data_IF_680100922853
#
_entry.id   IF_680100922853
#
_cell.length_a   1.000
_cell.length_b   1.000
_cell.length_c   1.000
_cell.angle_alpha   90.00
_cell.angle_beta   90.00
_cell.angle_gamma   90.00
#
_symmetry.space_group_name_H-M   'P 1'
#
loop_
_entity.id
_entity.type
_entity.pdbx_description
1 polymer ?
#
# COMPACT_ATOMS: atom_id res chain seq x y z
N UNK A 1 -8.59 17.89 4.54
CA UNK A 1 -9.64 17.70 4.78
C UNK A 1 -10.60 17.86 3.52
N UNK A 2 -10.02 16.74 2.81
CA UNK A 2 -11.19 16.41 1.68
C UNK A 2 -11.03 15.07 1.55
N UNK A 3 -12.07 14.39 2.22
CA UNK A 3 -12.29 13.03 2.29
C UNK A 3 -13.02 12.44 0.98
N UNK A 4 -13.09 12.11 -0.01
CA UNK A 4 -14.02 11.09 -1.14
C UNK A 4 -14.19 9.99 -0.58
N UNK A 5 -15.33 9.53 -0.35
CA UNK A 5 -15.58 8.25 -0.45
C UNK A 5 -16.14 7.83 -1.76
N UNK A 6 -15.44 5.97 -1.84
CA UNK A 6 -15.46 5.68 -3.13
C UNK A 6 -16.08 4.49 -3.01
N UNK A 7 -17.40 3.91 -3.98
CA UNK A 7 -18.03 2.67 -3.64
C UNK A 7 -17.93 2.19 -4.78
N UNK A 8 -17.59 0.62 -4.72
CA UNK A 8 -17.27 -0.13 -6.11
C UNK A 8 -18.91 -0.42 -6.44
N UNK A 9 -19.17 -0.60 -7.45
CA UNK A 9 -20.19 -1.70 -8.10
C UNK A 9 -19.39 -2.86 -8.57
N UNK A 10 -18.41 -2.97 -8.84
CA UNK A 10 -17.80 -4.43 -8.85
C UNK A 10 -17.54 -5.14 -7.65
N UNK A 11 -17.45 -6.56 -7.64
CA UNK A 11 -17.29 -6.97 -6.67
C UNK A 11 -15.77 -7.59 -6.41
N UNK A 12 -14.96 -7.49 -5.45
CA UNK A 12 -13.25 -8.25 -5.71
C UNK A 12 -12.51 -7.29 -5.94
N UNK A 13 -11.35 -7.60 -4.59
CA UNK A 13 -10.34 -6.75 -4.35
C UNK A 13 -10.03 -6.02 -5.63
N UNK A 14 -9.29 -7.02 -6.26
CA UNK A 14 -8.74 -6.04 -8.19
C UNK A 14 -9.87 -5.52 -9.07
N UNK A 15 -10.79 -5.86 -9.03
CA UNK A 15 -12.07 -5.06 -9.65
C UNK A 15 -12.01 -3.84 -9.44
N UNK A 16 -12.57 -3.44 -8.08
CA UNK A 16 -12.31 -2.35 -7.22
C UNK A 16 -11.68 -1.27 -7.44
N UNK A 17 -10.64 -1.89 -7.28
CA UNK A 17 -9.16 -1.22 -7.43
C UNK A 17 -9.56 -0.80 -8.94
N UNK A 18 -9.39 -1.74 -10.01
CA UNK A 18 -9.67 -1.27 -11.30
C UNK A 18 -10.69 0.08 -11.29
N UNK A 19 -12.02 -0.59 -11.42
CA UNK A 19 -12.72 0.74 -11.29
C UNK A 19 -12.52 1.96 -10.99
N UNK A 20 -11.97 2.12 -9.47
CA UNK A 20 -11.69 3.23 -8.62
C UNK A 20 -10.52 3.76 -9.78
N UNK A 21 -9.11 3.24 -9.97
CA UNK A 21 -8.29 3.77 -10.64
C UNK A 21 -9.16 4.57 -12.04
N UNK A 22 -10.04 3.40 -12.67
CA UNK A 22 -10.04 4.20 -14.21
C UNK A 22 -11.09 5.29 -13.95
N UNK A 23 -12.08 5.85 -12.49
CA UNK A 23 -12.97 6.52 -12.28
C UNK A 23 -12.14 7.74 -12.00
N UNK A 24 -10.86 7.41 -11.11
CA UNK A 24 -9.77 8.84 -10.66
C UNK A 24 -8.71 8.80 -11.58
N UNK A 25 -8.87 9.48 -13.11
CA UNK A 25 -7.93 9.10 -14.03
C UNK A 25 -7.19 10.42 -14.49
N UNK A 26 -7.32 11.60 -13.34
CA UNK A 26 -6.64 13.01 -13.39
C UNK A 26 -5.68 12.95 -12.16
N UNK A 27 -4.89 12.10 -11.64
CA UNK A 27 -3.54 12.28 -11.08
C UNK A 27 -2.33 12.65 -11.45
N UNK A 28 -1.58 13.45 -10.60
CA UNK A 28 -0.20 13.15 -11.20
C UNK A 28 0.90 12.42 -10.48
N UNK A 29 0.37 11.99 -9.65
CA UNK A 29 1.35 10.62 -8.49
C UNK A 29 0.02 10.32 -7.85
N UNK A 30 0.52 8.55 -7.39
CA UNK A 30 -0.90 7.70 -7.04
C UNK A 30 -0.36 6.58 -5.65
N UNK A 31 -1.53 6.99 -4.75
CA UNK A 31 -0.85 5.29 -3.66
C UNK A 31 -1.95 4.52 -3.44
N UNK A 32 -2.25 3.44 -3.68
CA UNK A 32 -2.88 2.10 -3.62
C UNK A 32 -2.38 1.96 -1.80
N UNK A 33 -3.03 1.78 -0.19
CA UNK A 33 -2.65 1.09 0.77
C UNK A 33 -3.59 0.71 1.58
N UNK A 34 -3.20 -0.56 2.25
CA UNK A 34 -3.71 -1.38 2.70
C UNK A 34 -4.31 -0.35 3.97
N UNK A 35 -5.62 -0.93 4.73
CA UNK A 35 -6.30 -0.56 5.90
C UNK A 35 -5.49 -1.12 7.15
N UNK A 36 -4.87 -1.84 6.95
CA UNK A 36 -4.08 -2.73 8.67
C UNK A 36 -2.42 -2.62 8.47
N UNK A 37 -2.22 -0.94 7.97
CA UNK A 37 -0.32 -1.08 8.39
C UNK A 37 -0.51 0.10 9.71
N UNK A 38 -0.48 -0.23 10.94
CA UNK A 38 -0.33 0.51 11.93
C UNK A 38 0.59 1.47 12.12
N UNK A 39 1.57 1.06 11.72
CA UNK A 39 2.77 1.65 11.89
C UNK A 39 2.97 2.96 10.93
N UNK A 40 2.24 3.36 10.14
CA UNK A 40 2.37 4.30 9.00
C UNK A 40 2.03 5.50 9.81
N UNK A 41 3.00 6.33 10.16
CA UNK A 41 2.97 8.11 10.37
C UNK A 41 2.87 8.45 9.97
N UNK A 42 2.44 10.11 9.97
CA UNK A 42 2.78 11.60 9.56
C UNK A 42 3.91 11.65 8.58
N UNK A 43 4.98 11.29 9.48
CA UNK A 43 6.44 11.38 8.90
C UNK A 43 6.70 10.23 7.50
N UNK A 44 6.00 8.99 8.16
CA UNK A 44 6.59 7.97 6.95
C UNK A 44 5.49 8.25 5.55
N UNK A 45 4.74 8.66 5.72
CA UNK A 45 3.80 9.04 4.64
C UNK A 45 3.83 10.44 4.00
N UNK A 46 5.14 11.25 4.58
CA UNK A 46 5.71 12.71 3.88
C UNK A 46 6.78 11.46 3.24
N UNK A 47 7.52 11.43 3.52
CA UNK A 47 8.54 10.16 2.67
C UNK A 47 8.03 9.01 1.62
N UNK A 48 7.15 8.57 1.75
CA UNK A 48 6.17 7.48 1.30
C UNK A 48 5.82 8.87 -0.45
N UNK A 49 5.43 9.42 -0.16
CA UNK A 49 4.80 10.46 -1.19
C UNK A 49 5.86 11.04 -2.07
N UNK A 50 7.00 11.93 -1.53
CA UNK A 50 8.13 12.21 -1.91
C UNK A 50 8.60 10.81 -2.65
N UNK A 51 8.95 9.89 -2.20
CA UNK A 51 9.25 8.54 -3.76
C UNK A 51 8.41 8.29 -4.85
N UNK A 52 6.62 8.60 -4.51
CA UNK A 52 5.73 8.44 -5.51
C UNK A 52 6.10 9.38 -6.05
N UNK A 53 6.10 11.23 -5.87
CA UNK A 53 6.51 12.38 -6.58
C UNK A 53 7.73 11.88 -7.59
N UNK A 54 8.92 10.93 -7.40
CA UNK A 54 10.04 10.97 -8.02
C UNK A 54 10.34 9.70 -8.57
N UNK A 55 9.41 9.03 -8.56
CA UNK A 55 9.34 7.19 -9.21
C UNK A 55 8.02 7.15 -9.98
N UNK A 56 8.54 6.06 -11.02
CA UNK A 56 7.86 5.61 -12.14
C UNK A 56 6.31 4.82 -10.89
N UNK A 57 7.16 4.12 -10.60
CA UNK A 57 6.78 2.86 -9.83
C UNK A 57 7.48 2.92 -8.31
N UNK A 58 6.56 2.54 -7.32
CA UNK A 58 7.44 2.46 -5.39
C UNK A 58 6.63 1.16 -5.48
N UNK A 59 6.85 0.17 -4.73
CA UNK A 59 6.31 -1.44 -4.13
C UNK A 59 6.92 -1.45 -3.04
N UNK A 60 5.79 -2.20 -1.86
CA UNK A 60 6.66 -3.08 -1.03
C UNK A 60 6.22 -4.34 -0.79
N UNK A 61 6.96 -5.27 0.15
CA UNK A 61 6.63 -6.54 -0.32
C UNK A 61 6.51 -6.87 1.56
N UNK A 62 5.51 -7.52 1.91
CA UNK A 62 5.25 -8.01 3.24
C UNK A 62 5.86 -9.02 3.60
N UNK A 63 5.51 -10.36 4.19
CA UNK A 63 6.32 -11.14 5.24
C UNK A 63 5.93 -12.40 4.34
N UNK A 64 4.16 -12.80 3.41
CA UNK A 64 3.59 -12.97 3.30
C UNK A 64 3.79 -13.47 1.30
N UNK A 65 4.32 -12.42 0.83
CA UNK A 65 4.65 -11.69 -0.50
C UNK A 65 3.52 -11.23 -1.48
N UNK A 66 3.05 -10.60 -0.02
CA UNK A 66 1.48 -9.78 -0.84
C UNK A 66 2.39 -8.17 -0.80
N UNK A 67 1.33 -7.47 -1.53
CA UNK A 67 2.25 -5.84 -1.89
C UNK A 67 1.10 -5.07 -1.33
N UNK A 68 1.93 -4.37 0.47
CA UNK A 68 0.87 -3.46 1.21
C UNK A 68 0.17 -2.22 0.97
N UNK A 69 1.75 -1.51 0.11
CA UNK A 69 1.44 -0.31 -0.71
C UNK A 69 2.10 -0.49 -1.98
N UNK A 70 1.34 0.15 -2.99
CA UNK A 70 1.68 0.46 -4.17
C UNK A 70 1.49 1.87 -4.72
N UNK A 71 2.51 2.29 -5.80
CA UNK A 71 2.21 4.00 -5.94
C UNK A 71 3.65 3.76 -6.48
N UNK A 72 3.14 5.68 -7.34
CA UNK A 72 4.47 6.23 -8.24
C UNK A 72 3.71 7.35 -9.01
N UNK A 73 4.45 7.78 -9.84
CA UNK A 73 3.88 8.75 -11.02
C UNK A 73 3.16 8.41 -11.96
N UNK A 74 3.74 7.30 -12.25
CA UNK A 74 3.06 6.67 -13.46
C UNK A 74 1.61 5.96 -13.57
N UNK A 75 1.08 5.82 -14.61
CA UNK A 75 -0.47 5.38 -14.49
C UNK A 75 0.18 3.78 -14.51
N UNK A 76 -1.20 3.27 -13.50
CA UNK A 76 -0.75 1.76 -13.75
C UNK A 76 -2.44 1.22 -13.53
N UNK A 77 -3.00 -0.11 -14.19
CA UNK A 77 -4.30 -0.42 -13.83
C UNK A 77 -4.29 -1.93 -14.12
N UNK A 78 -2.82 -2.57 -14.00
CA UNK A 78 -2.58 -4.13 -14.07
C UNK A 78 -2.29 -4.60 -12.85
N UNK A 79 -3.32 -4.59 -11.77
CA UNK A 79 -3.44 -4.66 -10.13
C UNK A 79 -3.62 -6.42 -10.36
N UNK A 80 -3.20 -7.11 -9.42
CA UNK A 80 -3.49 -8.39 -9.06
C UNK A 80 -2.89 -8.93 -7.81
N UNK A 81 -3.74 -8.27 -6.56
CA UNK A 81 -3.43 -8.17 -5.27
C UNK A 81 -4.33 -9.71 -5.11
N UNK A 82 -3.65 -10.27 -4.20
CA UNK A 82 -4.20 -11.64 -3.51
C UNK A 82 -2.75 -12.16 -3.25
N UNK A 83 -2.69 -13.62 -3.48
CA UNK A 83 -1.67 -14.38 -2.53
C UNK A 83 -0.46 -14.32 -3.50
N UNK A 84 0.92 -13.98 -3.01
CA UNK A 84 1.55 -13.64 -4.03
C UNK A 84 2.23 -12.58 -4.67
N UNK A 85 1.27 -11.55 -4.48
CA UNK A 85 0.64 -10.36 -5.33
C UNK A 85 1.83 -9.78 -5.80
N UNK A 86 2.75 -9.54 -4.64
CA UNK A 86 4.59 -8.70 -5.19
C UNK A 86 5.10 -9.06 -6.60
N UNK A 87 4.94 -10.85 -6.28
CA UNK A 87 5.72 -11.17 -7.52
C UNK A 87 5.55 -11.02 -8.70
N UNK A 88 3.80 -11.39 -8.99
CA UNK A 88 2.96 -11.08 -9.77
C UNK A 88 3.07 -9.66 -10.23
N UNK A 89 3.30 -8.67 -9.41
CA UNK A 89 3.08 -7.46 -10.16
C UNK A 89 4.88 -6.49 -10.19
N UNK A 90 5.64 -7.04 -9.81
CA UNK A 90 7.14 -7.28 -10.17
C UNK A 90 7.09 -8.30 -11.63
N UNK A 91 6.63 -9.32 -12.05
CA UNK A 91 6.45 -9.44 -13.55
C UNK A 91 6.21 -8.86 -14.36
N UNK A 92 4.77 -8.15 -14.22
CA UNK A 92 4.12 -7.30 -14.99
C UNK A 92 4.69 -6.18 -15.20
N UNK A 93 5.28 -5.35 -14.05
CA UNK A 93 6.42 -4.43 -14.13
C UNK A 93 7.36 -5.08 -15.34
N UNK A 94 7.89 -5.76 -14.84
CA UNK A 94 9.28 -5.90 -15.86
C UNK A 94 8.82 -6.29 -17.53
N UNK A 95 7.89 -6.94 -17.80
CA UNK A 95 7.59 -7.04 -18.93
C UNK A 95 6.97 -5.48 -19.71
N UNK A 96 6.57 -4.73 -18.76
CA UNK A 96 6.32 -3.49 -19.37
C UNK A 96 7.58 -2.47 -19.49
N UNK A 97 8.58 -3.12 -18.96
CA UNK A 97 9.74 -2.13 -19.26
C UNK A 97 10.05 -1.20 -18.00
N UNK A 98 8.77 -0.87 -17.23
CA UNK A 98 8.75 -0.16 -16.33
C UNK A 98 9.74 0.20 -14.78
N UNK A 99 10.12 1.08 -14.56
CA UNK A 99 11.14 1.63 -13.47
C UNK A 99 9.91 1.18 -12.27
N UNK A 100 10.60 0.17 -11.33
CA UNK A 100 10.63 0.17 -10.20
C UNK A 100 11.46 0.19 -8.82
N UNK A 101 11.05 0.95 -8.00
CA UNK A 101 11.57 0.79 -6.31
C UNK A 101 11.01 0.17 -5.11
N UNK A 102 12.16 -0.75 -5.49
CA UNK A 102 11.55 -1.29 -3.88
C UNK A 102 11.69 -1.09 -2.70
N UNK A 103 11.07 -0.79 -1.61
CA UNK A 103 11.14 0.08 -0.44
C UNK A 103 10.80 -0.98 0.48
N UNK A 104 12.05 -1.48 1.40
CA UNK A 104 11.69 -2.32 2.57
C UNK A 104 12.13 -1.67 3.99
N UNK A 105 10.92 -1.34 4.38
CA UNK A 105 10.97 -0.58 5.68
C UNK A 105 9.80 -1.08 6.59
N UNK A 106 10.00 -1.52 7.81
CA UNK A 106 8.22 -2.37 8.33
C UNK A 106 7.53 -1.14 8.64
N UNK A 107 7.68 0.18 8.84
CA UNK A 107 6.48 1.03 8.64
C UNK A 107 5.74 0.92 7.27
N UNK A 108 6.02 0.00 6.45
CA UNK A 108 5.43 -0.08 5.01
C UNK A 108 5.02 -1.14 4.42
N UNK A 109 5.56 -2.11 5.44
CA UNK A 109 5.12 -3.47 5.10
C UNK A 109 4.17 -4.69 6.18
N UNK A 110 4.85 -3.75 7.51
CA UNK A 110 3.93 -4.89 8.41
C UNK A 110 2.47 -4.71 8.57
N UNK A 111 1.50 -5.98 8.58
CA UNK A 111 0.03 -5.37 8.42
C UNK A 111 0.00 -6.11 9.85
N UNK A 112 -1.57 -6.14 9.89
CA UNK A 112 -1.83 -6.93 11.51
C UNK A 112 -3.06 -7.74 10.58
N UNK A 113 -2.42 -9.05 10.35
CA UNK A 113 -3.52 -10.15 9.69
C UNK A 113 -3.72 -11.16 10.23
N UNK A 114 -2.82 -11.60 11.55
CA UNK A 114 -3.26 -12.67 12.32
C UNK A 114 -2.86 -12.57 14.20
N UNK A 115 -2.92 -13.62 14.81
CA UNK A 115 -2.32 -13.63 15.87
C UNK A 115 -1.66 -13.21 16.05
N UNK A 116 -0.04 -14.00 14.98
CA UNK A 116 1.42 -13.83 15.46
C UNK A 116 1.61 -12.08 15.17
N UNK A 117 0.95 -11.93 14.20
CA UNK A 117 1.25 -10.07 13.52
C UNK A 117 1.01 -9.29 14.96
N UNK A 118 -0.28 -9.88 15.89
CA UNK A 118 -0.77 -8.92 16.87
C UNK A 118 0.12 -8.88 17.89
N UNK A 119 0.76 -10.39 18.38
CA UNK A 119 1.80 -10.31 19.28
C UNK A 119 2.73 -9.64 19.18
N UNK A 120 3.20 -9.86 17.79
CA UNK A 120 4.49 -8.71 17.63
C UNK A 120 4.36 -7.03 17.69
N UNK A 121 2.96 -7.20 17.48
CA UNK A 121 2.62 -5.68 17.82
C UNK A 121 2.74 -5.04 19.02
N UNK A 122 2.30 -6.20 19.69
CA UNK A 122 2.17 -6.05 21.58
C UNK A 122 3.64 -5.42 22.32
N UNK A 123 4.93 -6.41 21.20
CA UNK A 123 5.98 -6.13 21.73
C UNK A 123 6.57 -4.69 21.26
N UNK A 124 6.13 -3.82 19.99
CA UNK A 124 6.58 -3.02 19.69
C UNK A 124 5.45 -1.47 19.42
N UNK A 125 4.59 -1.79 20.43
CA UNK A 125 3.74 -0.76 20.33
C UNK A 125 3.58 0.52 20.35
N UNK A 126 2.98 0.95 19.08
CA UNK A 126 3.37 2.68 18.23
C UNK A 126 2.77 3.53 19.86
N UNK A 127 3.36 4.81 19.62
CA UNK A 127 2.75 6.01 20.55
C UNK A 127 1.00 6.44 20.77
N UNK A 128 0.71 5.99 19.63
CA UNK A 128 -0.57 6.49 19.22
C UNK A 128 -1.44 5.02 20.33
N UNK A 129 -1.18 4.08 20.34
CA UNK A 129 -2.21 3.04 21.02
C UNK A 129 -1.58 2.92 22.42
N UNK A 130 -0.42 3.43 22.80
CA UNK A 130 -0.12 3.31 24.41
C UNK A 130 -1.01 4.66 25.28
N UNK A 131 -1.52 5.57 23.93
CA UNK A 131 -2.21 6.75 25.13
C UNK A 131 -3.88 5.97 25.18
N UNK A 132 -4.28 5.11 24.18
CA UNK A 132 -5.45 4.88 24.33
C UNK A 132 -5.76 3.79 25.66
N UNK A 133 -4.26 2.93 26.20
CA UNK A 133 -4.65 2.42 27.31
C UNK A 133 -4.41 3.15 28.81
N UNK A 134 -3.82 4.08 28.57
CA UNK A 134 -3.85 5.01 29.86
C UNK A 134 -5.07 5.95 30.13
N UNK A 135 -6.48 5.61 29.78
CA UNK A 135 -7.35 6.30 30.31
C UNK A 135 -8.29 5.76 30.67
#
# INVERSE_FOLDING_TARGET
NNLNNFQSQKQGLNEEVKEFINAVDNYNYWTIVHGDLPYITKHFAGVWKKLCESKEIVITESKDRGTPIFGGNLKFNNFTYGKNSFLKHMEILHDLSIKCEKVFHKEFYFELDDEDDYEEFLQNLPRWYKKLNNS
#
